data_IF_074126530031
#
_entry.id   IF_074126530031
#
_cell.length_a   1.000
_cell.length_b   1.000
_cell.length_c   1.000
_cell.angle_alpha   90.00
_cell.angle_beta   90.00
_cell.angle_gamma   90.00
#
_symmetry.space_group_name_H-M   'P 1'
#
loop_
_entity.id
_entity.type
_entity.pdbx_description
1 polymer ?
#
# COMPACT_ATOMS: atom_id res chain seq x y z
N UNK A 1 -0.28 26.01 22.47
CA UNK A 1 -0.70 25.40 20.91
C UNK A 1 -1.06 23.83 21.54
N UNK A 2 -1.79 23.30 21.00
CA UNK A 2 -1.67 21.75 20.72
C UNK A 2 -2.12 21.89 19.53
N UNK A 3 -1.07 20.77 18.73
CA UNK A 3 -1.27 20.45 17.15
C UNK A 3 -1.70 18.94 17.26
N UNK A 4 -2.49 18.25 16.76
CA UNK A 4 -2.31 16.51 16.84
C UNK A 4 -2.72 16.59 14.98
N UNK A 5 -1.85 15.30 15.16
CA UNK A 5 -1.73 14.94 13.49
C UNK A 5 -2.28 13.37 13.45
N UNK A 6 -3.99 13.22 12.56
CA UNK A 6 -4.41 12.53 12.46
C UNK A 6 -4.41 11.69 11.14
N UNK A 7 -4.33 10.66 10.81
CA UNK A 7 -5.10 9.90 9.52
C UNK A 7 -6.45 9.92 9.23
N UNK A 8 -6.82 10.44 7.67
CA UNK A 8 -7.85 10.43 6.94
C UNK A 8 -8.75 9.20 7.48
N UNK A 9 -8.48 8.13 7.13
CA UNK A 9 -9.58 7.08 7.29
C UNK A 9 -9.80 6.65 8.93
N UNK A 10 -8.72 6.87 10.03
CA UNK A 10 -9.10 7.42 11.25
C UNK A 10 -10.18 8.42 12.08
N UNK A 11 -9.82 9.22 11.16
CA UNK A 11 -10.92 10.75 10.85
C UNK A 11 -12.24 10.19 10.44
N UNK A 12 -12.10 9.75 9.42
CA UNK A 12 -13.14 8.86 8.92
C UNK A 12 -14.41 7.99 10.12
N UNK A 13 -13.71 7.01 10.49
CA UNK A 13 -14.37 6.18 11.59
C UNK A 13 -14.66 6.85 12.93
N UNK A 14 -13.98 7.88 13.23
CA UNK A 14 -14.52 9.15 14.42
C UNK A 14 -16.26 10.01 13.98
N UNK A 15 -15.90 9.97 12.94
CA UNK A 15 -16.81 10.52 12.65
C UNK A 15 -18.21 9.80 12.37
N UNK A 16 -18.00 8.59 12.55
CA UNK A 16 -19.35 7.93 12.11
C UNK A 16 -19.93 7.49 13.39
N UNK A 17 -18.78 7.90 14.79
CA UNK A 17 -19.61 7.45 15.88
C UNK A 17 -20.18 8.88 16.71
N UNK A 18 -19.09 9.91 16.04
CA UNK A 18 -20.22 11.16 16.89
C UNK A 18 -19.86 12.40 16.20
N UNK A 19 -20.77 13.28 15.80
CA UNK A 19 -20.90 14.44 14.92
C UNK A 19 -19.87 15.72 15.20
N UNK A 20 -19.06 16.00 16.10
CA UNK A 20 -18.37 17.27 16.78
C UNK A 20 -16.99 17.44 16.72
N UNK A 21 -16.57 16.48 15.76
CA UNK A 21 -14.72 16.14 15.48
C UNK A 21 -14.81 16.95 14.16
N UNK A 22 -15.34 16.67 13.32
CA UNK A 22 -15.53 17.12 12.01
C UNK A 22 -15.98 18.95 11.40
N UNK A 23 -16.42 19.09 12.16
CA UNK A 23 -16.93 21.04 12.36
C UNK A 23 -15.38 21.59 12.91
N UNK A 24 -14.84 20.88 13.87
CA UNK A 24 -13.00 21.46 14.30
C UNK A 24 -12.40 21.45 13.30
N UNK A 25 -12.22 20.13 12.84
CA UNK A 25 -10.99 19.41 11.52
C UNK A 25 -11.11 20.38 10.37
N UNK A 26 -12.46 20.87 10.22
CA UNK A 26 -12.95 21.54 8.97
C UNK A 26 -12.87 23.42 8.95
N UNK A 27 -13.10 23.79 10.14
CA UNK A 27 -12.88 25.00 10.75
C UNK A 27 -11.26 25.31 11.23
N UNK A 28 -10.32 24.33 11.23
CA UNK A 28 -8.92 24.88 11.90
C UNK A 28 -8.00 23.59 11.43
N UNK A 29 -7.95 22.76 10.68
CA UNK A 29 -7.52 21.45 10.20
C UNK A 29 -6.99 21.97 8.63
N UNK A 30 -5.67 21.35 8.63
CA UNK A 30 -5.05 21.59 7.75
C UNK A 30 -4.60 20.13 6.70
N UNK A 31 -5.40 19.68 5.67
CA UNK A 31 -5.51 18.63 5.34
C UNK A 31 -4.08 18.75 4.42
N UNK A 32 -3.38 17.36 4.54
CA UNK A 32 -1.97 17.00 3.98
C UNK A 32 -2.51 16.14 3.17
N UNK A 33 -2.74 15.90 1.86
CA UNK A 33 -3.22 15.16 0.71
C UNK A 33 -1.40 14.68 -0.25
N UNK A 34 -1.46 13.58 0.17
CA UNK A 34 -0.76 12.86 -0.70
C UNK A 34 -0.71 12.25 -2.18
N UNK A 35 -2.30 12.51 -2.28
CA UNK A 35 -2.33 11.69 -3.76
C UNK A 35 -3.61 13.22 -4.07
N UNK A 36 -2.80 13.88 -5.38
CA UNK A 36 -3.47 15.02 -5.42
C UNK A 36 -4.38 14.10 -6.89
N UNK A 37 -5.47 14.94 -7.61
CA UNK A 37 -5.70 14.28 -8.64
C UNK A 37 -5.29 14.77 -10.15
N UNK A 38 -4.66 15.63 -9.99
CA UNK A 38 -3.83 16.17 -11.42
C UNK A 38 -2.57 15.02 -11.36
N UNK A 39 -2.14 14.43 -12.55
CA UNK A 39 -0.75 14.27 -13.33
C UNK A 39 -0.40 13.43 -11.80
N UNK A 40 -0.15 12.40 -12.50
CA UNK A 40 0.39 10.92 -11.86
C UNK A 40 1.85 10.91 -11.38
N UNK A 41 2.81 12.34 -12.33
CA UNK A 41 4.06 12.37 -11.87
C UNK A 41 3.73 13.51 -11.21
N UNK A 42 3.09 14.38 -10.70
CA UNK A 42 3.35 15.54 -9.84
C UNK A 42 2.62 15.64 -7.98
N UNK A 43 3.27 14.20 -8.01
CA UNK A 43 2.69 14.10 -6.49
C UNK A 43 3.71 14.95 -5.19
N UNK A 44 2.62 15.42 -4.10
CA UNK A 44 3.38 16.34 -3.17
C UNK A 44 4.57 14.85 -2.46
N UNK A 45 4.11 13.64 -2.40
CA UNK A 45 4.94 12.92 -1.99
C UNK A 45 6.31 12.73 -2.59
N UNK A 46 6.52 12.56 -3.78
CA UNK A 46 7.71 13.21 -4.59
C UNK A 46 8.10 14.12 -4.16
N UNK A 47 7.75 15.41 -4.12
CA UNK A 47 8.50 16.81 -4.19
C UNK A 47 9.12 16.37 -2.68
N UNK A 48 9.01 15.77 -1.74
CA UNK A 48 9.64 15.81 -0.62
C UNK A 48 10.96 14.87 -0.78
N UNK A 49 10.97 13.87 -1.75
CA UNK A 49 12.08 13.04 -2.01
C UNK A 49 12.77 14.03 -2.84
N UNK A 50 12.60 14.76 -4.17
CA UNK A 50 13.50 15.62 -4.24
C UNK A 50 14.44 16.69 -3.37
N UNK A 51 13.36 17.35 -2.26
CA UNK A 51 13.64 17.97 -1.57
C UNK A 51 15.14 17.74 0.00
N UNK A 52 14.89 16.12 -0.19
CA UNK A 52 15.60 15.34 0.70
C UNK A 52 17.09 15.35 -0.20
N UNK A 53 16.61 14.88 -1.56
CA UNK A 53 18.26 14.85 -2.29
C UNK A 53 18.91 15.90 -2.45
N UNK A 54 17.90 17.27 -2.85
CA UNK A 54 18.48 18.81 -2.51
C UNK A 54 19.60 18.91 -1.37
N UNK A 55 18.90 18.53 -0.15
CA UNK A 55 19.00 19.06 1.12
C UNK A 55 20.41 17.91 1.17
N UNK A 56 20.60 17.00 0.95
CA UNK A 56 21.93 15.94 0.84
C UNK A 56 23.11 15.90 -0.06
N UNK A 57 22.60 16.31 -1.87
CA UNK A 57 23.68 17.53 -2.35
C UNK A 57 24.48 18.75 -1.97
N UNK A 58 23.34 19.46 -0.55
CA UNK A 58 24.13 20.69 -0.17
C UNK A 58 24.86 20.47 1.05
N UNK A 59 24.47 19.58 2.22
CA UNK A 59 25.30 18.78 2.94
C UNK A 59 26.93 18.08 2.58
N UNK A 60 26.42 17.53 0.82
CA UNK A 60 28.19 16.92 0.74
C UNK A 60 28.31 18.03 0.00
N UNK A 61 28.51 19.60 0.30
CA UNK A 61 28.92 20.68 -0.50
C UNK A 61 29.03 20.69 -1.75
N UNK A 62 28.22 19.84 -2.73
CA UNK A 62 27.64 19.85 -4.06
C UNK A 62 26.53 20.80 -4.67
N UNK A 63 26.39 21.14 -5.71
CA UNK A 63 25.23 22.27 -6.14
C UNK A 63 23.57 21.67 -6.02
N UNK A 64 23.01 21.99 -5.63
CA UNK A 64 21.77 20.81 -5.68
C UNK A 64 21.16 21.14 -6.97
N UNK A 65 20.66 19.71 -7.62
CA UNK A 65 20.43 19.43 -8.87
C UNK A 65 18.80 19.71 -9.18
N UNK A 66 18.65 20.05 -10.25
CA UNK A 66 17.12 20.80 -10.25
C UNK A 66 15.86 19.58 -10.36
N UNK A 67 15.04 20.09 -9.78
CA UNK A 67 13.87 19.03 -9.37
C UNK A 67 13.47 17.61 -10.88
N UNK A 68 13.41 18.62 -11.73
CA UNK A 68 12.84 18.17 -13.02
C UNK A 68 14.19 17.11 -13.19
N UNK A 69 15.50 17.10 -12.75
CA UNK A 69 16.50 16.40 -13.33
C UNK A 69 16.81 15.36 -12.31
N UNK A 70 16.57 15.81 -10.89
CA UNK A 70 16.76 14.48 -9.90
C UNK A 70 16.25 12.82 -9.92
N UNK A 71 15.13 12.94 -10.65
CA UNK A 71 14.79 11.44 -11.03
C UNK A 71 15.30 10.61 -12.53
N UNK A 72 16.33 12.20 -13.26
CA UNK A 72 16.96 11.08 -14.14
C UNK A 72 18.11 10.90 -13.92
N UNK A 73 18.65 11.48 -13.40
CA UNK A 73 20.07 11.45 -12.25
C UNK A 73 20.73 9.91 -11.70
N UNK A 74 19.28 10.09 -10.45
CA UNK A 74 19.39 9.05 -9.28
C UNK A 74 18.66 7.89 -9.58
N UNK A 75 17.72 7.78 -10.50
CA UNK A 75 16.58 7.00 -10.49
C UNK A 75 16.43 6.06 -11.74
N UNK A 76 15.92 4.93 -12.30
CA UNK A 76 16.09 4.70 -13.45
C UNK A 76 14.89 4.86 -14.19
N UNK A 77 14.32 4.96 -15.60
CA UNK A 77 13.25 5.84 -16.30
C UNK A 77 12.03 5.04 -16.11
N UNK A 78 12.53 3.51 -15.70
CA UNK A 78 11.11 2.72 -15.49
C UNK A 78 11.79 1.62 -14.76
N UNK A 79 10.18 0.84 -13.94
CA UNK A 79 10.49 -0.38 -13.44
C UNK A 79 8.82 -1.21 -13.63
N UNK A 80 9.33 -2.67 -14.17
CA UNK A 80 8.22 -3.59 -14.09
C UNK A 80 7.26 -2.90 -15.30
N UNK A 81 7.47 -2.40 -16.08
CA UNK A 81 6.51 -1.95 -17.54
C UNK A 81 5.83 -0.25 -17.19
N UNK A 82 5.99 0.46 -16.07
CA UNK A 82 5.56 1.56 -15.72
C UNK A 82 6.96 2.21 -15.30
N UNK A 83 6.43 3.72 -15.70
CA UNK A 83 7.08 5.18 -15.49
C UNK A 83 7.84 4.46 -14.17
N UNK A 84 9.16 5.52 -13.36
CA UNK A 84 9.88 5.08 -12.25
C UNK A 84 8.89 5.33 -11.15
N UNK A 85 8.69 6.65 -11.35
CA UNK A 85 7.49 7.70 -10.39
C UNK A 85 6.53 7.28 -10.25
N UNK A 86 5.83 6.47 -11.22
CA UNK A 86 4.31 5.73 -11.00
C UNK A 86 4.29 4.67 -10.50
N UNK A 87 5.10 4.14 -10.55
CA UNK A 87 5.63 2.86 -9.77
C UNK A 87 5.99 2.81 -8.29
N UNK A 88 6.72 3.58 -8.40
CA UNK A 88 7.39 4.09 -6.58
C UNK A 88 5.99 4.40 -5.73
N UNK A 89 5.37 5.13 -6.59
CA UNK A 89 3.86 5.74 -5.73
C UNK A 89 3.07 4.31 -5.48
N UNK A 90 2.56 3.75 -6.78
CA UNK A 90 1.92 2.98 -6.56
C UNK A 90 1.87 1.91 -5.32
N UNK A 91 3.43 1.66 -5.95
CA UNK A 91 3.90 0.18 -4.98
C UNK A 91 4.35 0.78 -3.37
N UNK A 92 4.13 1.87 -3.25
CA UNK A 92 4.69 2.44 -1.67
C UNK A 92 2.89 2.61 -1.17
N UNK A 93 1.98 2.75 -2.12
CA UNK A 93 0.31 2.43 -1.30
C UNK A 93 0.32 3.86 -0.99
N UNK A 94 1.11 4.94 -1.65
CA UNK A 94 0.94 6.85 -1.38
C UNK A 94 1.53 7.20 -0.03
N UNK A 95 2.19 6.29 0.65
CA UNK A 95 2.69 6.19 2.14
C UNK A 95 4.13 6.87 2.01
N UNK A 96 4.30 8.38 2.23
CA UNK A 96 6.01 8.58 2.36
C UNK A 96 7.15 7.68 2.98
N UNK A 97 6.49 7.00 4.35
CA UNK A 97 7.20 6.09 4.94
C UNK A 97 7.78 4.85 3.82
N UNK A 98 6.63 4.31 3.07
CA UNK A 98 7.22 3.41 2.31
C UNK A 98 7.91 3.45 0.88
N UNK A 99 8.11 5.05 0.43
CA UNK A 99 8.92 5.16 -0.37
C UNK A 99 10.23 5.26 0.12
N UNK A 100 10.64 6.15 1.19
CA UNK A 100 11.63 5.67 1.76
C UNK A 100 12.10 4.34 2.17
N UNK A 101 11.33 3.35 2.79
CA UNK A 101 11.51 2.36 2.79
C UNK A 101 12.02 1.57 1.89
N UNK A 102 11.60 1.56 0.69
CA UNK A 102 11.78 1.29 -0.36
C UNK A 102 13.35 1.94 -0.94
N UNK A 103 13.85 2.94 -0.94
CA UNK A 103 15.08 3.54 -1.44
C UNK A 103 16.04 3.63 -0.47
N UNK A 104 15.78 3.49 0.64
CA UNK A 104 16.83 3.07 1.49
C UNK A 104 17.61 1.24 1.99
N UNK A 105 16.56 0.41 1.22
CA UNK A 105 16.63 -0.80 1.06
C UNK A 105 17.35 -1.07 -0.14
N UNK A 106 16.88 -0.38 -1.59
CA UNK A 106 17.89 0.09 -2.66
C UNK A 106 19.68 0.29 -2.40
N UNK A 107 19.71 1.32 -1.75
CA UNK A 107 21.04 2.36 -0.93
C UNK A 107 21.91 1.24 -0.72
N UNK A 108 20.97 0.57 0.92
CA UNK A 108 21.62 -0.59 1.74
C UNK A 108 22.42 -1.64 0.74
N UNK A 109 21.56 -1.92 -0.28
CA UNK A 109 21.99 -2.86 -1.20
C UNK A 109 23.25 -2.71 -1.94
N UNK A 110 23.43 -1.47 -2.09
CA UNK A 110 24.56 -1.06 -3.06
C UNK A 110 24.63 0.46 -2.56
N UNK A 111 25.80 0.05 -1.54
CA UNK A 111 26.48 1.54 -0.52
C UNK A 111 27.21 2.68 -1.76
N UNK A 112 28.25 1.44 -2.72
CA UNK A 112 28.88 2.52 -3.01
C UNK A 112 28.25 3.20 -4.84
N UNK A 113 26.90 2.51 -5.10
CA UNK A 113 26.09 3.17 -6.44
C UNK A 113 25.77 4.88 -6.08
N UNK A 114 26.29 5.48 -7.56
CA UNK A 114 25.85 7.12 -6.75
C UNK A 114 24.28 7.13 -7.46
N UNK A 115 23.28 5.98 -8.25
CA UNK A 115 21.77 5.57 -8.64
C UNK A 115 21.32 4.93 -8.25
N UNK A 116 20.05 4.68 -7.98
CA UNK A 116 19.41 3.32 -7.65
C UNK A 116 18.95 2.95 -8.75
N UNK A 117 19.53 1.78 -9.37
CA UNK A 117 18.87 0.89 -10.52
C UNK A 117 17.43 0.17 -10.51
N UNK A 118 17.20 -0.31 -11.47
CA UNK A 118 16.20 -1.22 -11.66
C UNK A 118 16.65 -2.74 -11.15
N UNK A 119 17.97 -2.82 -11.25
CA UNK A 119 18.45 -4.32 -10.34
C UNK A 119 18.56 -4.17 -9.31
N UNK A 120 18.50 -2.55 -8.35
CA UNK A 120 18.37 -2.89 -6.79
C UNK A 120 17.50 -2.65 -6.65
N UNK A 121 16.11 -2.01 -7.14
CA UNK A 121 15.05 -2.32 -6.56
C UNK A 121 14.36 -3.64 -6.82
N UNK A 122 14.67 -4.39 -7.99
CA UNK A 122 13.94 -6.47 -7.99
C UNK A 122 14.58 -6.83 -6.80
N UNK A 123 16.19 -6.36 -6.60
CA UNK A 123 16.52 -7.69 -5.57
C UNK A 123 15.61 -7.27 -4.47
N UNK A 124 15.68 -6.00 -4.03
CA UNK A 124 15.37 -5.57 -2.54
C UNK A 124 13.33 -5.67 -2.70
N UNK A 125 12.75 -6.05 -3.70
CA UNK A 125 10.93 -6.24 -3.63
C UNK A 125 10.53 -7.33 -2.34
N UNK A 126 11.30 -8.53 -1.76
CA UNK A 126 11.39 -9.42 -0.99
C UNK A 126 11.21 -8.83 0.30
N UNK A 127 12.05 -8.09 0.80
CA UNK A 127 12.33 -7.47 1.75
C UNK A 127 11.38 -6.01 2.63
N UNK A 128 11.30 -5.63 0.67
CA UNK A 128 10.35 -4.36 1.18
C UNK A 128 8.82 -4.68 1.31
N UNK A 129 8.63 -5.86 0.75
CA UNK A 129 7.53 -6.85 0.62
C UNK A 129 7.01 -6.97 2.25
N UNK A 130 8.18 -7.61 2.90
CA UNK A 130 8.04 -8.24 4.47
C UNK A 130 7.80 -7.30 5.26
N UNK A 131 8.72 -5.84 5.07
CA UNK A 131 8.73 -4.28 5.87
C UNK A 131 6.96 -4.03 5.69
N UNK A 132 6.33 -4.20 4.37
CA UNK A 132 5.20 -3.67 4.46
C UNK A 132 3.99 -4.71 5.01
N UNK A 133 4.27 -5.36 4.75
CA UNK A 133 3.02 -6.74 5.99
C UNK A 133 3.50 -6.45 7.02
N UNK A 134 4.61 -6.12 8.01
CA UNK A 134 4.97 -6.00 9.10
C UNK A 134 3.94 -4.55 9.32
N UNK A 135 3.81 -3.52 9.04
CA UNK A 135 3.15 -2.57 9.17
C UNK A 135 1.81 -2.98 9.37
N UNK A 136 1.08 -3.70 8.15
CA UNK A 136 0.04 -3.83 8.03
C UNK A 136 -0.26 -5.10 9.51
N UNK A 137 0.51 -5.92 9.83
CA UNK A 137 0.13 -6.74 11.05
C UNK A 137 0.24 -5.92 12.15
N UNK A 138 0.69 -4.72 12.19
CA UNK A 138 1.17 -3.97 13.43
C UNK A 138 -0.61 -2.94 13.18
N UNK A 139 -0.90 -2.75 11.88
CA UNK A 139 -2.34 -2.13 11.67
C UNK A 139 -3.23 -3.26 12.66
N UNK A 140 -3.50 -4.77 11.64
CA UNK A 140 -4.36 -5.39 12.06
C UNK A 140 -4.31 -5.58 13.90
N UNK A 141 -3.66 -5.85 14.31
CA UNK A 141 -2.72 -6.08 15.88
C UNK A 141 -3.72 -5.24 16.88
N UNK A 142 -4.30 -4.05 16.48
CA UNK A 142 -5.32 -3.04 16.99
C UNK A 142 -6.27 -3.70 17.19
N UNK A 143 -7.10 -4.59 16.26
CA UNK A 143 -8.18 -5.44 16.30
C UNK A 143 -8.43 -7.15 16.74
N UNK A 144 -7.47 -7.22 16.09
CA UNK A 144 -7.14 -8.66 16.02
C UNK A 144 -5.91 -9.07 17.23
N UNK A 145 -6.07 -10.32 17.78
CA UNK A 145 -4.93 -11.27 18.83
C UNK A 145 -3.63 -11.48 18.05
N UNK A 146 -2.74 -11.42 18.34
CA UNK A 146 -1.56 -12.51 17.32
C UNK A 146 -1.52 -13.57 16.85
N UNK A 147 -2.96 -14.78 17.18
CA UNK A 147 -3.12 -15.87 16.56
C UNK A 147 -4.24 -15.41 15.37
N UNK A 148 -4.94 -14.61 15.60
CA UNK A 148 -6.06 -14.53 14.57
C UNK A 148 -5.46 -13.72 13.33
N UNK A 149 -4.31 -12.63 13.56
CA UNK A 149 -3.04 -12.12 12.86
C UNK A 149 -2.55 -12.79 12.20
N UNK A 150 -1.96 -14.03 12.72
CA UNK A 150 -1.51 -15.08 11.80
C UNK A 150 -1.90 -16.12 11.05
N UNK A 151 -3.50 -16.01 11.50
CA UNK A 151 -4.18 -16.84 10.59
C UNK A 151 -5.19 -15.78 9.49
N UNK A 152 -5.09 -14.83 9.61
CA UNK A 152 -4.58 -13.70 8.33
C UNK A 152 -4.14 -13.80 7.53
N UNK A 153 -2.81 -14.25 7.83
CA UNK A 153 -1.26 -14.46 7.18
C UNK A 153 -1.32 -15.40 6.23
N UNK A 154 -1.83 -16.69 7.30
CA UNK A 154 -1.85 -17.63 6.53
C UNK A 154 -2.66 -18.29 5.42
N UNK A 155 -4.00 -17.70 5.76
CA UNK A 155 -5.52 -17.34 4.65
C UNK A 155 -4.54 -17.01 3.53
N UNK A 156 -3.72 -15.83 3.32
CA UNK A 156 -3.54 -15.05 2.21
C UNK A 156 -1.89 -15.57 1.44
N UNK A 157 -1.79 -16.65 2.17
CA UNK A 157 -0.12 -17.27 2.18
C UNK A 157 -0.15 -18.22 0.81
N UNK A 158 0.16 -17.64 -0.10
CA UNK A 158 0.16 -18.67 -1.43
C UNK A 158 -1.23 -18.94 -2.02
N UNK A 159 -2.34 -18.09 -1.81
CA UNK A 159 -3.71 -18.10 -2.38
C UNK A 159 -4.23 -17.57 -3.57
N UNK A 160 -4.52 -16.56 -3.45
CA UNK A 160 -4.73 -15.95 -5.37
C UNK A 160 -4.42 -14.11 -4.69
N UNK A 161 -3.99 -13.33 -6.07
CA UNK A 161 -3.69 -11.92 -6.49
C UNK A 161 -4.99 -11.35 -6.44
N UNK A 162 -5.98 -12.30 -6.89
CA UNK A 162 -6.81 -11.57 -6.98
C UNK A 162 -8.38 -12.58 -6.49
N UNK A 163 -9.26 -12.14 -5.96
CA UNK A 163 -10.30 -12.85 -5.49
C UNK A 163 -11.77 -12.45 -4.95
N UNK A 164 -12.91 -12.57 -4.59
CA UNK A 164 -14.34 -12.67 -4.39
C UNK A 164 -14.47 -13.26 -2.76
N UNK A 165 -15.68 -12.72 -2.22
CA UNK A 165 -15.90 -13.61 -0.76
C UNK A 165 -16.30 -14.77 -0.88
N UNK A 166 -16.71 -15.46 -1.72
CA UNK A 166 -17.05 -16.84 -2.09
C UNK A 166 -15.92 -17.50 -2.08
N UNK A 167 -15.07 -17.33 -2.63
CA UNK A 167 -13.49 -18.01 -3.14
C UNK A 167 -12.33 -18.12 -1.68
N UNK A 168 -12.84 -16.57 -0.73
CA UNK A 168 -12.06 -16.50 0.13
C UNK A 168 -12.65 -17.63 1.29
N UNK A 169 -13.81 -17.25 1.50
CA UNK A 169 -14.45 -18.39 2.38
C UNK A 169 -14.27 -19.66 2.29
N UNK A 170 -14.51 -20.35 0.81
CA UNK A 170 -13.52 -21.57 0.75
C UNK A 170 -12.10 -21.72 0.88
N UNK A 171 -11.22 -21.13 0.87
CA UNK A 171 -9.77 -21.33 1.34
C UNK A 171 -10.02 -20.87 2.55
N UNK A 172 -10.61 -20.59 3.56
CA UNK A 172 -10.47 -20.18 5.25
C UNK A 172 -11.39 -21.85 5.45
N UNK A 173 -12.18 -22.10 5.01
CA UNK A 173 -12.94 -23.72 5.24
C UNK A 173 -12.01 -24.56 5.00
N UNK A 174 -10.96 -24.65 3.65
CA UNK A 174 -10.07 -25.56 3.24
C UNK A 174 -8.66 -25.38 4.86
N UNK A 175 -8.69 -24.34 4.84
CA UNK A 175 -7.21 -23.97 6.22
C UNK A 175 -7.47 -24.71 7.23
N UNK A 176 -8.89 -24.18 7.80
CA UNK A 176 -9.56 -24.23 9.38
C UNK A 176 -9.48 -25.94 9.31
N UNK A 177 -9.53 -26.92 8.77
CA UNK A 177 -9.12 -28.38 9.10
C UNK A 177 -7.50 -29.15 8.89
N UNK A 178 -6.96 -27.93 8.92
CA UNK A 178 -5.63 -28.53 9.43
C UNK A 178 -4.44 -27.18 9.72
N UNK A 179 -5.10 -25.74 9.99
CA UNK A 179 -4.59 -24.81 10.76
C UNK A 179 -5.39 -24.12 12.43
N UNK A 180 -4.62 -24.54 13.18
CA UNK A 180 -5.60 -24.20 14.53
C UNK A 180 -5.80 -22.71 14.63
N UNK A 181 -4.87 -22.21 14.10
CA UNK A 181 -4.97 -20.40 14.15
C UNK A 181 -6.20 -20.14 13.12
N UNK A 182 -6.21 -20.51 12.19
CA UNK A 182 -7.55 -20.17 10.97
C UNK A 182 -8.69 -21.05 11.40
N UNK A 183 -8.52 -22.42 11.86
CA UNK A 183 -9.97 -22.58 12.77
C UNK A 183 -10.37 -22.01 14.14
N UNK A 184 -9.91 -21.40 14.76
CA UNK A 184 -10.22 -20.63 15.96
C UNK A 184 -10.10 -19.18 15.52
N UNK A 185 -9.78 -18.74 14.16
CA UNK A 185 -10.31 -17.44 13.85
C UNK A 185 -11.59 -17.37 13.09
N UNK A 186 -11.93 -19.00 12.30
CA UNK A 186 -13.37 -19.29 10.97
C UNK A 186 -14.25 -18.97 12.16
N UNK A 187 -13.96 -19.76 13.62
CA UNK A 187 -15.36 -20.02 14.58
C UNK A 187 -15.79 -17.97 14.88
N UNK A 188 -14.92 -17.61 14.92
CA UNK A 188 -15.25 -16.12 15.58
C UNK A 188 -15.44 -15.08 14.35
N UNK A 189 -14.69 -15.47 13.47
CA UNK A 189 -15.24 -14.26 12.06
C UNK A 189 -15.43 -14.86 10.82
N UNK A 190 -16.07 -14.33 10.00
CA UNK A 190 -15.85 -14.69 8.70
C UNK A 190 -15.32 -14.04 7.47
N UNK A 191 -15.51 -14.28 6.61
CA UNK A 191 -14.37 -14.11 4.91
C UNK A 191 -14.32 -12.68 5.08
N UNK A 192 -16.30 -11.83 5.16
CA UNK A 192 -16.61 -10.62 5.26
C UNK A 192 -15.91 -10.06 5.71
N UNK A 193 -15.18 -9.93 7.62
CA UNK A 193 -14.93 -9.31 8.86
C UNK A 193 -13.27 -9.27 7.94
N UNK A 194 -12.72 -10.31 7.74
CA UNK A 194 -11.24 -10.01 7.07
C UNK A 194 -11.13 -9.11 6.14
N UNK A 195 -11.99 -9.36 5.29
CA UNK A 195 -12.43 -8.15 3.82
C UNK A 195 -12.04 -7.35 4.34
N UNK A 196 -12.88 -6.89 5.13
CA UNK A 196 -13.30 -5.03 5.56
C UNK A 196 -12.00 -4.86 6.43
N UNK A 197 -11.27 -5.36 7.09
CA UNK A 197 -10.20 -5.23 8.08
C UNK A 197 -8.92 -4.59 7.05
N UNK A 198 -8.72 -6.22 6.08
CA UNK A 198 -7.93 -5.85 5.35
C UNK A 198 -8.01 -4.48 3.98
N UNK A 199 -9.18 -4.45 3.67
CA UNK A 199 -9.27 -3.36 3.16
C UNK A 199 -9.06 -1.79 3.89
N UNK A 200 -9.68 -1.88 5.31
CA UNK A 200 -9.15 -0.44 6.22
C UNK A 200 -7.84 -0.36 5.95
N UNK A 201 -7.31 -1.33 6.24
CA UNK A 201 -5.53 -1.58 6.59
C UNK A 201 -4.58 -1.33 4.71
N UNK A 202 -5.49 -1.01 4.05
CA UNK A 202 -5.05 -0.99 2.96
C UNK A 202 -4.34 -2.36 1.97
N UNK A 203 -4.21 -3.59 2.72
CA UNK A 203 -3.79 -5.03 2.05
C UNK A 203 -4.04 -5.42 1.26
N UNK A 204 -5.73 -4.81 1.03
CA UNK A 204 -6.63 -5.14 -0.49
C UNK A 204 -7.41 -4.11 -1.15
N UNK A 205 -7.92 -4.14 -1.97
CA UNK A 205 -8.27 -2.96 -2.68
C UNK A 205 -9.54 -3.56 -3.68
N UNK A 206 -10.22 -3.20 -3.93
CA UNK A 206 -11.23 -3.42 -5.22
C UNK A 206 -10.68 -3.02 -6.93
N UNK A 207 -11.27 -4.10 -7.51
CA UNK A 207 -10.85 -4.62 -9.06
C UNK A 207 -12.21 -4.64 -9.91
N UNK A 208 -13.00 -4.04 -10.71
CA UNK A 208 -14.08 -3.80 -11.54
C UNK A 208 -13.66 -2.84 -12.68
N UNK A 209 -14.74 -3.73 -13.34
CA UNK A 209 -14.99 -3.16 -14.86
C UNK A 209 -16.12 -2.45 -15.08
N UNK A 210 -15.45 -1.35 -15.57
CA UNK A 210 -17.10 -0.34 -15.64
C UNK A 210 -16.80 0.37 -17.37
N UNK A 211 -18.02 0.78 -17.68
CA UNK A 211 -18.30 1.38 -19.10
C UNK A 211 -18.95 0.30 -19.79
N UNK A 212 -19.77 0.96 -20.99
CA UNK A 212 -20.65 -0.51 -21.26
C UNK A 212 -20.17 -1.64 -22.02
N UNK A 213 -18.97 -1.87 -22.46
CA UNK A 213 -18.28 -2.51 -22.70
C UNK A 213 -17.26 -3.56 -21.98
N UNK A 214 -17.07 -2.74 -20.64
CA UNK A 214 -16.05 -3.04 -19.42
C UNK A 214 -14.39 -3.90 -19.88
N UNK A 215 -14.67 -2.39 -20.41
CA UNK A 215 -12.98 -2.26 -21.09
C UNK A 215 -12.05 -1.36 -19.97
N UNK A 216 -12.73 -0.64 -19.08
CA UNK A 216 -11.67 0.10 -18.26
C UNK A 216 -11.65 -0.60 -16.97
N UNK A 217 -10.52 -0.84 -16.06
CA UNK A 217 -10.07 -1.03 -14.89
C UNK A 217 -9.95 0.18 -14.26
N UNK A 218 -10.98 -0.47 -12.97
CA UNK A 218 -10.85 0.85 -12.11
C UNK A 218 -10.40 -0.17 -10.77
N UNK A 219 -9.86 0.90 -9.79
CA UNK A 219 -8.82 0.05 -8.38
C UNK A 219 -9.52 1.11 -7.64
N UNK A 220 -10.23 0.30 -6.66
CA UNK A 220 -10.76 1.46 -5.47
C UNK A 220 -9.37 1.17 -3.98
N UNK A 221 -8.61 1.62 -3.90
CA UNK A 221 -8.08 1.73 -2.68
C UNK A 221 -8.45 2.78 -1.33
N UNK A 222 -8.10 2.14 -0.11
CA UNK A 222 -8.19 2.79 0.80
C UNK A 222 -7.44 4.40 0.59
N UNK A 223 -6.01 4.19 0.63
CA UNK A 223 -5.45 5.73 0.30
C UNK A 223 -5.38 6.39 -0.56
N UNK A 224 -6.39 6.11 -1.83
CA UNK A 224 -7.13 6.59 -2.99
C UNK A 224 -8.26 7.28 -2.00
N UNK A 225 -8.69 7.82 -1.31
CA UNK A 225 -9.96 8.24 -0.72
C UNK A 225 -11.25 7.32 -1.15
N UNK A 226 -11.29 5.87 -1.26
CA UNK A 226 -12.12 5.13 -1.76
C UNK A 226 -12.36 4.63 -0.20
N UNK A 227 -12.97 4.99 0.71
CA UNK A 227 -13.34 4.32 2.26
C UNK A 227 -13.71 2.82 2.18
N UNK A 228 -14.79 2.91 1.94
CA UNK A 228 -15.99 1.69 1.81
C UNK A 228 -15.58 0.70 0.46
N UNK A 229 -15.23 -0.54 0.64
CA UNK A 229 -15.11 -1.86 0.20
C UNK A 229 -16.60 -1.67 -0.75
N UNK A 230 -16.47 -2.37 -1.96
CA UNK A 230 -17.32 -2.66 -2.99
C UNK A 230 -17.66 -4.31 -2.85
N UNK A 231 -18.03 -4.73 -1.58
CA UNK A 231 -18.51 -6.44 -1.60
C UNK A 231 -18.81 -6.82 -2.34
N UNK A 232 -19.67 -6.84 -3.14
CA UNK A 232 -20.22 -7.34 -5.02
C UNK A 232 -18.96 -7.62 -6.42
N UNK A 233 -17.81 -6.77 -5.61
CA UNK A 233 -17.03 -6.65 -6.41
C UNK A 233 -15.61 -7.90 -6.34
N UNK A 234 -14.67 -7.86 -7.36
CA UNK A 234 -13.60 -8.99 -6.71
C UNK A 234 -12.05 -7.55 -5.90
N UNK A 235 -11.74 -8.15 -5.01
CA UNK A 235 -10.84 -7.75 -4.59
C UNK A 235 -9.13 -8.27 -4.66
N UNK A 236 -8.34 -7.41 -4.84
CA UNK A 236 -6.80 -7.19 -5.19
C UNK A 236 -6.16 -7.24 -3.68
N UNK A 237 -5.46 -8.40 -3.68
CA UNK A 237 -3.76 -7.94 -2.81
C UNK A 237 -3.17 -6.87 -3.00
N UNK A 238 -2.51 -6.04 -2.63
CA UNK A 238 -1.38 -4.95 -2.90
C UNK A 238 -0.57 -5.84 -3.42
N UNK A 239 0.18 -4.97 -4.62
CA UNK A 239 1.74 -5.24 -5.41
C UNK A 239 2.37 -5.46 -4.14
N UNK A 240 2.99 -4.45 -3.31
CA UNK A 240 4.03 -4.45 -2.28
C UNK A 240 3.87 -5.62 -1.49
N UNK A 241 3.00 -6.78 -1.29
CA UNK A 241 2.53 -7.77 -0.37
C UNK A 241 3.28 -8.88 -1.04
N UNK A 242 2.89 -9.27 -2.39
CA UNK A 242 2.65 -9.90 -3.31
C UNK A 242 3.66 -11.47 -3.34
N UNK A 243 5.08 -10.32 -3.27
CA UNK A 243 6.26 -11.56 -2.88
C UNK A 243 6.01 -11.96 -2.15
N UNK A 244 6.11 -11.34 -0.82
CA UNK A 244 6.44 -12.11 0.60
C UNK A 244 4.81 -13.21 0.79
N UNK A 245 4.11 -12.63 0.37
CA UNK A 245 2.60 -13.56 0.50
C UNK A 245 2.69 -14.89 -0.83
N UNK A 246 4.10 -14.86 -1.38
CA UNK A 246 3.98 -15.79 -2.49
C UNK A 246 2.92 -16.06 -3.57
N UNK A 247 2.59 -14.80 -3.81
CA UNK A 247 1.14 -14.65 -4.40
C UNK A 247 2.07 -13.84 -6.16
N UNK A 248 1.20 -14.21 -7.30
CA UNK A 248 1.42 -13.64 -8.50
C UNK A 248 1.84 -12.65 -8.39
N UNK A 249 2.93 -12.38 -8.72
CA UNK A 249 3.27 -10.59 -8.97
C UNK A 249 2.60 -9.99 -10.35
N UNK A 250 1.79 -10.67 -10.92
CA UNK A 250 1.52 -10.84 -12.32
C UNK A 250 0.35 -11.19 -12.60
N UNK A 251 -1.01 -10.54 -12.68
CA UNK A 251 -2.22 -11.46 -13.28
C UNK A 251 -1.45 -11.74 -14.31
N UNK A 252 -2.18 -13.32 -14.05
CA UNK A 252 -2.21 -14.00 -15.12
C UNK A 252 -2.75 -13.93 -16.70
N UNK A 253 -2.56 -13.31 -17.82
CA UNK A 253 -2.34 -12.95 -18.51
C UNK A 253 -2.32 -11.65 -19.57
N UNK A 254 -0.99 -11.30 -19.24
CA UNK A 254 -0.55 -10.41 -20.44
C UNK A 254 1.27 -11.30 -20.74
N UNK A 255 1.34 -12.33 -21.13
CA UNK A 255 2.42 -12.28 -22.25
C UNK A 255 2.61 -11.23 -23.11
#
# INVERSE_FOLDING_TARGET
MVVACVRSEVLHEVNRVGPEISRDVDDFGVRVNWNVTIENENQPILRIVEAKINASEIESDEEPTHPEEIWVKYFPRSAFGRKFKQYILDNAMFKPRNIVNMLTLARDLRPDDHSISFSSIDQVQLEFSKRTWREIEEELSGEYSSDEVAAIKSTLIGFASEFDIPKLQKRIDHLSKFDPNVHSFSSKYKAFDMITSLYRVGAIGNLYFVGSAKKEIRFGWIFRDNYDPLYDKKFMVHESLRKFLQLSFRAEGKK
#
